data_IF_291280565786
#
_entry.id   IF_291280565786
#
_cell.length_a   1.000
_cell.length_b   1.000
_cell.length_c   1.000
_cell.angle_alpha   90.00
_cell.angle_beta   90.00
_cell.angle_gamma   90.00
#
_symmetry.space_group_name_H-M   'P 1'
#
loop_
_entity.id
_entity.type
_entity.pdbx_description
1 polymer ?
#
# COMPACT_ATOMS: atom_id res chain seq x y z
N UNK A 1 11.08 -28.32 -11.63
CA UNK A 1 10.25 -27.46 -11.67
C UNK A 1 10.82 -26.53 -11.64
N UNK A 2 10.88 -25.04 -11.97
CA UNK A 2 11.08 -23.87 -12.32
C UNK A 2 10.04 -23.09 -11.07
N UNK A 3 10.80 -22.40 -10.46
CA UNK A 3 9.89 -21.40 -9.97
C UNK A 3 9.93 -20.51 -10.77
N UNK A 4 8.70 -19.52 -11.63
CA UNK A 4 8.65 -18.68 -12.17
C UNK A 4 8.82 -17.65 -11.11
N UNK A 5 9.80 -16.67 -10.99
CA UNK A 5 10.26 -15.34 -10.08
C UNK A 5 8.72 -14.74 -10.84
N UNK A 6 7.84 -14.84 -10.46
CA UNK A 6 7.22 -13.42 -10.59
C UNK A 6 7.99 -11.88 -11.03
N UNK A 7 7.99 -11.32 -12.38
CA UNK A 7 8.70 -10.27 -12.59
C UNK A 7 8.02 -9.14 -11.74
N UNK A 8 8.22 -9.48 -10.48
CA UNK A 8 7.58 -8.27 -9.52
C UNK A 8 8.22 -7.09 -10.29
N UNK A 9 7.15 -6.03 -10.45
CA UNK A 9 6.70 -4.94 -11.02
C UNK A 9 8.03 -4.04 -9.53
N UNK A 10 9.54 -3.93 -10.20
CA UNK A 10 10.53 -3.40 -8.82
C UNK A 10 9.57 -1.64 -8.69
N UNK A 11 9.56 -1.46 -7.56
CA UNK A 11 9.04 -0.69 -6.75
C UNK A 11 9.57 1.12 -7.41
N UNK A 12 8.97 1.02 -8.43
CA UNK A 12 9.81 2.88 -8.70
C UNK A 12 9.28 3.55 -7.37
N UNK A 13 10.56 4.37 -7.66
CA UNK A 13 10.69 5.27 -6.18
C UNK A 13 9.75 6.39 -7.30
N UNK A 14 9.31 6.85 -6.03
CA UNK A 14 8.29 8.31 -6.55
C UNK A 14 8.66 8.58 -5.12
N UNK A 15 8.53 10.46 -4.95
CA UNK A 15 8.72 11.06 -3.70
C UNK A 15 7.14 11.82 -3.75
N UNK A 16 6.76 12.42 -2.17
CA UNK A 16 5.44 13.08 -1.97
C UNK A 16 6.22 14.33 -1.12
N UNK A 17 5.63 14.75 -0.94
CA UNK A 17 5.76 15.88 -0.34
C UNK A 17 5.09 16.22 1.21
N UNK A 18 5.98 16.25 1.89
CA UNK A 18 5.78 16.54 3.65
C UNK A 18 5.60 17.69 4.33
N UNK A 19 5.43 17.84 6.06
CA UNK A 19 6.10 18.67 6.63
C UNK A 19 7.23 17.60 7.45
N UNK A 20 7.63 18.38 8.43
CA UNK A 20 8.73 17.84 9.06
C UNK A 20 8.45 16.74 10.76
N UNK A 21 7.04 17.34 10.54
CA UNK A 21 6.08 17.20 11.31
C UNK A 21 5.52 15.86 11.29
N UNK A 22 4.69 15.41 9.69
CA UNK A 22 4.43 13.84 9.28
C UNK A 22 5.09 13.48 8.85
N UNK A 23 6.61 13.89 8.67
CA UNK A 23 7.82 12.84 8.87
C UNK A 23 7.99 12.15 10.29
N UNK A 24 8.03 12.52 11.13
CA UNK A 24 8.09 12.51 12.72
C UNK A 24 6.99 11.45 12.67
N UNK A 25 6.05 12.18 12.77
CA UNK A 25 4.99 11.10 12.93
C UNK A 25 5.14 9.83 12.13
N UNK A 26 4.87 9.76 10.67
CA UNK A 26 5.55 8.80 9.97
C UNK A 26 6.29 7.79 10.74
N UNK A 27 7.40 8.20 11.40
CA UNK A 27 8.94 7.49 11.69
C UNK A 27 8.24 6.76 12.98
N UNK A 28 7.28 7.27 13.92
CA UNK A 28 7.05 7.08 15.21
C UNK A 28 6.24 5.84 14.77
N UNK A 29 5.20 5.95 13.86
CA UNK A 29 3.93 5.13 13.49
C UNK A 29 5.14 3.47 13.03
N UNK A 30 6.09 4.01 11.70
CA UNK A 30 6.97 3.09 11.52
C UNK A 30 7.84 2.13 12.14
N UNK A 31 8.30 2.30 13.29
CA UNK A 31 8.78 1.69 14.33
C UNK A 31 7.98 1.19 15.27
N UNK A 32 6.97 1.71 15.56
CA UNK A 32 6.12 0.62 16.45
C UNK A 32 5.36 0.02 16.03
N UNK A 33 5.26 -0.35 14.67
CA UNK A 33 4.95 -1.85 13.83
C UNK A 33 5.54 -2.26 13.14
N UNK A 34 6.85 -2.47 13.39
CA UNK A 34 8.31 -2.66 12.55
C UNK A 34 8.38 -2.68 11.20
N UNK A 35 7.65 -1.59 10.79
CA UNK A 35 7.80 -1.77 9.07
C UNK A 35 9.17 -0.49 9.00
N UNK A 36 9.20 -0.49 7.59
CA UNK A 36 9.78 0.83 6.82
C UNK A 36 8.56 2.04 6.22
N UNK A 37 8.71 3.29 6.59
CA UNK A 37 8.80 4.10 5.82
C UNK A 37 7.54 4.22 4.92
N UNK A 38 7.99 3.37 3.62
CA UNK A 38 7.68 3.70 2.86
C UNK A 38 6.36 2.28 2.96
N UNK A 39 6.72 0.89 3.31
CA UNK A 39 5.69 0.05 4.02
C UNK A 39 4.58 0.54 4.31
N UNK A 40 4.81 1.47 5.69
CA UNK A 40 3.40 2.49 6.52
C UNK A 40 2.73 2.92 5.49
N UNK A 41 3.17 3.93 4.68
CA UNK A 41 2.04 4.66 4.02
C UNK A 41 1.72 3.43 2.77
N UNK A 42 1.80 2.81 1.99
CA UNK A 42 1.65 2.19 1.19
C UNK A 42 0.46 1.12 1.57
N UNK A 43 1.05 0.76 3.14
CA UNK A 43 -0.17 -0.32 4.02
C UNK A 43 -1.32 1.03 4.09
N UNK A 44 -0.97 1.88 4.67
CA UNK A 44 -1.88 2.66 5.35
C UNK A 44 -3.11 3.23 3.60
N UNK A 45 -2.66 3.75 2.98
CA UNK A 45 -3.18 3.53 1.48
C UNK A 45 -3.93 2.49 1.15
N UNK A 46 -3.45 1.46 0.60
CA UNK A 46 -4.06 0.05 0.54
C UNK A 46 -5.31 0.09 1.74
N UNK A 47 -5.11 0.08 3.01
CA UNK A 47 -6.16 0.03 3.94
C UNK A 47 -7.43 0.76 3.78
N UNK A 48 -7.21 2.26 3.22
CA UNK A 48 -7.82 3.01 3.41
C UNK A 48 -8.70 3.30 1.36
N UNK A 49 -8.24 2.33 0.76
CA UNK A 49 -8.63 2.48 -0.48
C UNK A 49 -9.43 1.46 -0.24
N UNK A 50 -9.52 0.12 0.23
CA UNK A 50 -10.12 -0.89 -0.19
C UNK A 50 -11.58 -0.57 1.08
N UNK A 51 -11.00 0.12 2.05
CA UNK A 51 -12.68 0.90 3.05
C UNK A 51 -13.14 1.57 2.64
N UNK A 52 -13.06 2.59 1.35
CA UNK A 52 -13.51 3.54 0.83
C UNK A 52 -13.94 2.25 -0.71
N UNK A 53 -13.77 2.17 -1.31
CA UNK A 53 -14.21 1.63 -2.39
C UNK A 53 -13.65 -0.05 -2.24
N UNK A 54 -15.07 -0.66 -1.34
CA UNK A 54 -15.08 -2.37 -1.91
C UNK A 54 -14.68 -2.96 -2.66
N UNK A 55 -15.76 -3.08 -4.14
CA UNK A 55 -15.50 -3.17 -5.43
C UNK A 55 -14.35 -2.71 -6.23
N UNK A 56 -13.29 -1.74 -5.64
CA UNK A 56 -12.16 -0.88 -6.37
C UNK A 56 -12.74 0.35 -6.96
N UNK A 57 -12.09 0.60 -8.25
CA UNK A 57 -12.59 1.97 -9.29
C UNK A 57 -12.29 1.38 -10.16
N UNK A 58 -12.82 1.98 -11.36
CA UNK A 58 -12.70 1.51 -12.64
C UNK A 58 -10.93 1.17 -13.42
N UNK A 59 -10.28 1.24 -12.87
CA UNK A 59 -9.16 1.06 -13.32
C UNK A 59 -8.51 0.21 -12.30
N UNK A 60 -9.16 0.11 -11.31
CA UNK A 60 -8.71 -0.74 -9.86
C UNK A 60 -9.46 -1.87 -9.71
N UNK A 61 -9.15 -2.92 -10.14
CA UNK A 61 -10.41 -3.96 -9.63
C UNK A 61 -9.95 -4.65 -8.55
N UNK A 62 -10.64 -5.49 -7.59
CA UNK A 62 -10.33 -6.24 -6.68
C UNK A 62 -10.04 -7.50 -7.53
N UNK A 63 -9.22 -8.30 -6.45
CA UNK A 63 -8.46 -9.48 -7.03
C UNK A 63 -9.18 -10.67 -7.42
N UNK A 64 -9.45 -11.46 -8.06
CA UNK A 64 -10.07 -12.50 -8.12
C UNK A 64 -10.48 -13.29 -7.52
N UNK A 65 -11.39 -13.03 -7.22
CA UNK A 65 -12.32 -14.37 -6.03
C UNK A 65 -12.30 -13.05 -5.07
N UNK A 66 -11.95 -12.15 -4.73
CA UNK A 66 -12.38 -11.31 -3.66
C UNK A 66 -13.82 -10.96 -3.74
N UNK A 67 -14.39 -11.81 -2.18
CA UNK A 67 -15.70 -11.59 -1.77
C UNK A 67 -16.06 -10.13 -1.34
N UNK A 68 -16.28 -9.32 -2.39
CA UNK A 68 -16.67 -7.65 -2.33
C UNK A 68 -18.22 -7.85 -1.72
N UNK A 69 -18.53 -7.19 -0.62
CA UNK A 69 -19.88 -6.95 0.04
C UNK A 69 -20.26 -6.34 -0.91
N UNK A 70 -21.37 -6.41 -1.70
CA UNK A 70 -22.10 -5.61 -2.72
C UNK A 70 -23.04 -5.02 -1.75
#
# INVERSE_FOLDING_TARGET
>A
MKRQKQDGRAAKVRSFSATDEDIAMLEAVATYHGHTKSGTIVGLVRREFWRLFPAGTGPIKPAHGARVKT
#
